data_IF_523752829309
#
_entry.id   IF_523752829309
#
_cell.length_a   1.000
_cell.length_b   1.000
_cell.length_c   1.000
_cell.angle_alpha   90.00
_cell.angle_beta   90.00
_cell.angle_gamma   90.00
#
_symmetry.space_group_name_H-M   'P 1'
#
loop_
_entity.id
_entity.type
_entity.pdbx_description
1 polymer ?
#
# COMPACT_ATOMS: atom_id res chain seq x y z
N UNK A 1 -10.33 3.65 23.23
CA UNK A 1 -9.71 3.71 22.19
C UNK A 1 -9.68 4.87 20.92
N UNK A 2 -8.98 4.90 20.10
CA UNK A 2 -9.29 5.81 19.26
C UNK A 2 -9.01 5.15 17.57
N UNK A 3 -9.56 6.09 16.53
CA UNK A 3 -9.72 5.17 15.26
C UNK A 3 -9.15 6.35 14.40
N UNK A 4 -7.71 5.62 13.89
CA UNK A 4 -7.24 6.51 12.77
C UNK A 4 -7.39 5.66 11.71
N UNK A 5 -7.65 7.07 11.08
CA UNK A 5 -7.49 6.69 8.93
C UNK A 5 -6.12 6.76 8.33
N UNK A 6 -5.78 5.99 8.00
CA UNK A 6 -4.80 6.01 7.35
C UNK A 6 -5.14 5.22 5.99
N UNK A 7 -4.49 6.60 5.05
CA UNK A 7 -4.78 6.21 3.43
C UNK A 7 -3.58 5.71 2.75
N UNK A 8 -3.70 4.66 2.17
CA UNK A 8 -2.62 3.47 1.84
C UNK A 8 -2.94 3.48 0.46
N UNK A 9 -2.05 3.74 -0.83
CA UNK A 9 -2.07 3.87 -2.15
C UNK A 9 -2.56 4.69 -2.93
N UNK A 10 -3.55 4.47 -4.02
CA UNK A 10 -3.67 5.62 -4.64
C UNK A 10 -4.22 7.11 -4.70
N UNK A 11 -4.31 8.14 -4.84
CA UNK A 11 -5.05 9.07 -4.58
C UNK A 11 -4.85 10.31 -5.38
N UNK A 12 -5.65 11.97 -5.36
CA UNK A 12 -5.04 12.70 -6.01
C UNK A 12 -3.83 13.00 -6.14
N UNK A 13 -2.81 12.49 -5.34
CA UNK A 13 -1.55 13.32 -5.51
C UNK A 13 -0.43 11.85 -5.79
N UNK A 14 -0.91 11.09 -5.47
CA UNK A 14 -0.50 9.73 -5.92
C UNK A 14 -0.37 8.66 -6.69
N UNK A 15 -0.93 8.65 -7.97
CA UNK A 15 -1.53 8.04 -8.69
C UNK A 15 -2.24 8.68 -9.73
N UNK A 16 -3.32 9.97 -9.24
CA UNK A 16 -4.12 10.78 -9.60
C UNK A 16 -5.45 10.26 -9.98
N UNK A 17 -5.74 8.67 -9.73
CA UNK A 17 -6.90 7.69 -9.67
C UNK A 17 -7.30 7.50 -8.61
N UNK A 18 -8.47 6.92 -8.22
CA UNK A 18 -8.57 5.87 -7.40
C UNK A 18 -8.36 4.19 -7.35
N UNK A 19 -8.39 3.72 -6.57
CA UNK A 19 -8.39 2.20 -6.14
C UNK A 19 -9.27 1.63 -6.35
N UNK A 20 -9.42 0.32 -7.24
CA UNK A 20 -10.94 -0.14 -7.88
C UNK A 20 -11.63 -1.12 -6.98
N UNK A 21 -12.62 -0.71 -7.34
CA UNK A 21 -13.54 -1.63 -6.38
C UNK A 21 -14.26 -2.68 -7.64
N UNK A 22 -14.00 -3.99 -7.97
CA UNK A 22 -14.81 -4.66 -8.12
C UNK A 22 -16.00 -5.07 -8.46
N UNK A 23 -16.69 -5.63 -9.65
CA UNK A 23 -18.16 -5.68 -9.39
C UNK A 23 -18.27 -6.55 -8.57
N UNK A 24 -18.03 -7.61 -7.83
CA UNK A 24 -17.88 -8.63 -6.75
C UNK A 24 -17.94 -7.72 -5.47
N UNK A 25 -17.56 -6.54 -5.39
CA UNK A 25 -17.35 -5.56 -3.72
C UNK A 25 -16.03 -5.76 -3.25
N UNK A 26 -15.12 -6.73 -3.98
CA UNK A 26 -13.91 -6.47 -4.18
C UNK A 26 -13.04 -5.52 -4.22
N UNK A 27 -12.45 -4.55 -3.44
CA UNK A 27 -11.28 -3.59 -3.44
C UNK A 27 -10.04 -4.08 -3.41
N UNK A 28 -9.20 -3.44 -3.86
CA UNK A 28 -7.94 -3.61 -3.82
C UNK A 28 -6.95 -1.81 -3.63
N UNK A 29 -6.14 -1.92 -3.50
CA UNK A 29 -4.97 -0.43 -3.30
C UNK A 29 -4.30 -1.07 -4.28
N UNK A 30 -3.76 -0.03 -4.86
CA UNK A 30 -2.65 -0.11 -5.88
C UNK A 30 -1.74 0.45 -4.65
N UNK A 31 -0.26 -0.09 -5.13
CA UNK A 31 1.45 0.79 -4.22
C UNK A 31 1.50 1.84 -5.21
N UNK A 32 2.05 3.00 -4.43
CA UNK A 32 1.77 4.45 -5.13
C UNK A 32 3.19 4.26 -6.24
N UNK A 33 2.94 5.12 -7.63
CA UNK A 33 3.85 5.06 -7.97
C UNK A 33 5.39 5.80 -7.55
N UNK A 34 6.37 5.20 -7.58
CA UNK A 34 7.71 5.33 -7.00
C UNK A 34 8.70 5.06 -8.33
N UNK A 35 10.47 5.75 -7.89
CA UNK A 35 11.33 5.62 -9.06
C UNK A 35 11.56 3.56 -8.78
N UNK A 36 11.23 2.96 -7.84
CA UNK A 36 11.63 1.71 -7.42
C UNK A 36 11.78 0.43 -8.36
N UNK A 37 12.31 -0.48 -7.95
CA UNK A 37 12.67 -1.66 -8.78
C UNK A 37 11.22 -2.15 -9.30
N UNK A 38 10.11 -2.19 -8.39
CA UNK A 38 8.73 -2.82 -8.61
C UNK A 38 8.70 -2.30 -9.47
N UNK A 39 7.10 -3.02 -10.39
CA UNK A 39 6.67 -2.50 -11.44
C UNK A 39 5.19 -3.00 -11.33
N UNK A 40 4.40 -2.00 -11.74
CA UNK A 40 2.57 -2.70 -11.90
C UNK A 40 2.27 -4.01 -12.81
N UNK A 41 3.35 -4.30 -13.39
CA UNK A 41 3.31 -5.89 -14.70
C UNK A 41 3.59 -6.72 -13.69
N UNK A 42 4.47 -6.84 -12.62
CA UNK A 42 4.96 -7.65 -11.58
C UNK A 42 4.50 -8.20 -11.03
N UNK A 43 3.08 -7.37 -10.71
CA UNK A 43 1.99 -7.37 -9.69
C UNK A 43 0.58 -8.23 -10.15
N UNK A 44 -0.20 -8.88 -9.41
CA UNK A 44 -1.14 -9.91 -10.04
C UNK A 44 -2.62 -9.77 -8.72
N UNK A 45 -3.74 -9.69 -9.44
CA UNK A 45 -4.78 -9.92 -8.66
C UNK A 45 -5.74 -10.97 -9.68
N UNK A 46 -6.14 -11.61 -8.84
CA UNK A 46 -6.79 -13.26 -9.15
C UNK A 46 -5.98 -13.33 -11.10
N UNK A 47 -4.86 -13.37 -10.96
CA UNK A 47 -4.07 -13.74 -12.30
C UNK A 47 -4.04 -12.41 -13.40
N UNK A 48 -4.85 -11.43 -13.03
CA UNK A 48 -5.06 -10.09 -13.82
C UNK A 48 -3.35 -9.19 -13.46
N UNK A 49 -2.98 -8.72 -14.15
CA UNK A 49 -1.58 -7.89 -13.94
C UNK A 49 -2.11 -6.60 -13.17
N UNK A 50 -1.54 -6.16 -12.07
CA UNK A 50 -2.29 -4.58 -11.88
C UNK A 50 -2.17 -3.58 -13.04
N UNK A 51 -0.60 -3.70 -14.31
CA UNK A 51 -0.76 -3.01 -15.33
C UNK A 51 -1.70 -3.36 -15.97
N UNK A 52 -2.74 -3.83 -16.21
CA UNK A 52 -3.98 -4.15 -17.09
C UNK A 52 -4.90 -3.70 -16.57
N UNK A 53 -5.49 -3.57 -15.02
CA UNK A 53 -6.35 -3.16 -14.26
C UNK A 53 -6.05 -1.04 -14.71
N UNK A 54 -4.51 -1.09 -14.47
CA UNK A 54 -4.03 0.93 -14.40
C UNK A 54 -4.34 0.74 -15.54
N UNK A 55 -4.24 0.41 -16.69
CA UNK A 55 -5.15 0.48 -18.29
C UNK A 55 -6.45 0.64 -18.65
N UNK A 56 -7.31 -0.05 -17.96
CA UNK A 56 -8.48 -0.17 -17.85
C UNK A 56 -9.31 1.19 -17.08
N UNK A 57 -8.50 1.20 -16.14
CA UNK A 57 -8.92 2.86 -15.33
C UNK A 57 -8.15 4.23 -15.76
N UNK A 58 -7.95 3.80 -17.42
CA UNK A 58 -6.91 4.92 -18.12
C UNK A 58 -6.04 5.87 -17.09
N UNK A 59 -4.96 4.77 -16.19
CA UNK A 59 -3.77 5.59 -16.01
C UNK A 59 -2.76 6.36 -16.54
N UNK A 60 -2.45 7.51 -16.19
CA UNK A 60 -1.32 8.01 -17.21
C UNK A 60 0.32 8.23 -16.90
N UNK A 61 0.27 7.52 -15.45
CA UNK A 61 1.33 7.23 -14.51
C UNK A 61 2.24 6.12 -15.15
N UNK A 62 3.50 6.56 -14.38
CA UNK A 62 4.83 5.58 -14.98
C UNK A 62 4.36 3.97 -14.29
N UNK A 63 5.11 3.03 -14.88
CA UNK A 63 5.00 1.75 -14.83
C UNK A 63 5.66 1.10 -13.60
N UNK A 64 6.22 2.20 -13.17
CA UNK A 64 7.35 1.87 -11.22
C UNK A 64 6.17 2.05 -9.88
N UNK A 65 6.57 1.11 -9.16
CA UNK A 65 5.59 1.30 -7.67
C UNK A 65 6.60 0.97 -6.69
N UNK A 66 6.23 1.37 -5.39
CA UNK A 66 6.30 1.44 -3.85
C UNK A 66 5.95 0.06 -3.68
N UNK A 67 6.44 -1.02 -3.73
CA UNK A 67 6.01 -2.19 -2.57
C UNK A 67 7.41 -2.61 -1.28
N UNK A 68 6.95 -2.66 -0.46
CA UNK A 68 7.63 -2.77 0.94
C UNK A 68 8.54 -3.92 1.02
N UNK A 69 9.65 -3.85 1.03
CA UNK A 69 10.24 -4.45 0.46
C UNK A 69 10.74 -6.14 1.53
N UNK A 70 9.95 -5.52 2.98
CA UNK A 70 9.79 -6.37 4.44
C UNK A 70 9.10 -7.78 3.65
N UNK A 71 7.96 -7.37 3.02
CA UNK A 71 7.06 -8.60 2.76
C UNK A 71 7.36 -9.66 1.72
N UNK A 72 8.38 -9.55 0.81
CA UNK A 72 9.27 -10.23 0.27
C UNK A 72 10.57 -10.94 1.16
N UNK A 73 10.46 -12.42 1.43
CA UNK A 73 11.35 -13.24 2.15
C UNK A 73 12.66 -12.97 1.26
N UNK A 74 13.43 -12.51 0.00
CA UNK A 74 14.63 -12.80 -0.81
C UNK A 74 14.96 -11.07 -0.26
N UNK A 75 13.89 -9.91 -0.13
CA UNK A 75 15.19 -8.59 -0.07
C UNK A 75 14.70 -7.93 1.27
N UNK A 76 13.47 -8.83 2.20
CA UNK A 76 14.07 -8.17 3.57
C UNK A 76 15.41 -8.48 4.28
N UNK A 77 15.93 -7.48 5.03
CA UNK A 77 16.99 -7.82 5.88
C UNK A 77 17.53 -8.40 6.18
N UNK A 78 16.72 -8.88 6.98
CA UNK A 78 16.75 -10.12 8.72
C UNK A 78 15.46 -11.05 7.87
N UNK A 79 15.74 -12.15 7.79
CA UNK A 79 15.15 -13.52 8.23
C UNK A 79 15.07 -14.00 9.70
N UNK A 80 13.79 -13.63 10.56
CA UNK A 80 13.75 -13.81 11.73
C UNK A 80 12.34 -15.21 11.94
N UNK A 81 13.10 -15.82 13.21
CA UNK A 81 12.17 -16.89 13.05
C UNK A 81 10.67 -16.48 13.70
N UNK A 82 9.76 -16.85 13.65
CA UNK A 82 8.44 -15.99 14.12
C UNK A 82 8.28 -14.67 13.42
N UNK A 83 9.02 -14.37 12.04
CA UNK A 83 8.39 -12.54 11.72
C UNK A 83 7.12 -13.26 11.05
N UNK A 84 6.79 -11.93 11.38
CA UNK A 84 5.00 -11.59 10.30
C UNK A 84 4.91 -10.06 10.22
N UNK A 85 4.42 -9.96 8.66
CA UNK A 85 4.49 -8.37 8.45
C UNK A 85 3.53 -7.43 9.53
N UNK A 86 4.04 -6.61 9.77
CA UNK A 86 3.97 -5.40 10.64
C UNK A 86 3.57 -3.99 10.29
N UNK A 87 2.39 -3.74 10.33
CA UNK A 87 2.23 -1.73 9.98
C UNK A 87 3.14 -1.14 11.03
N UNK A 88 4.05 -0.04 10.20
CA UNK A 88 4.66 1.02 11.13
C UNK A 88 4.51 2.21 10.31
N UNK A 89 4.99 2.91 10.68
CA UNK A 89 5.34 4.72 10.03
C UNK A 89 6.78 5.20 10.25
N UNK A 90 6.96 5.88 9.37
CA UNK A 90 8.34 6.81 10.03
C UNK A 90 8.43 8.56 9.86
N UNK A 91 8.67 8.84 10.27
CA UNK A 91 9.20 10.23 9.86
C UNK A 91 8.37 10.90 10.80
N UNK A 92 7.64 12.03 10.06
CA UNK A 92 6.04 12.75 10.46
C UNK A 92 4.86 12.18 11.02
N UNK A 93 4.67 11.38 9.95
CA UNK A 93 3.73 10.06 10.32
C UNK A 93 3.89 9.46 11.62
N UNK A 94 5.08 9.27 12.08
CA UNK A 94 5.51 7.90 13.30
C UNK A 94 5.10 9.41 14.63
N UNK A 95 6.06 10.32 14.23
CA UNK A 95 5.47 11.94 15.58
C UNK A 95 4.06 11.72 15.59
N UNK A 96 3.41 11.92 14.94
CA UNK A 96 1.69 12.47 14.85
C UNK A 96 1.19 11.56 15.72
N UNK A 97 1.22 9.96 15.08
CA UNK A 97 0.84 9.14 15.89
C UNK A 97 1.21 8.86 17.56
N UNK A 98 2.58 9.11 17.72
CA UNK A 98 3.31 9.36 19.01
C UNK A 98 2.61 10.62 19.71
N UNK A 99 2.80 11.42 18.76
CA UNK A 99 1.85 12.64 20.16
C UNK A 99 0.30 12.44 20.24
N UNK A 100 -0.49 12.34 19.05
CA UNK A 100 -2.05 11.68 19.54
C UNK A 100 -1.33 10.40 20.60
N UNK A 101 -0.98 10.37 21.10
CA UNK A 101 -0.79 9.04 22.18
C UNK A 101 -1.45 7.93 21.75
N UNK A 102 -1.23 7.43 20.63
CA UNK A 102 -1.27 5.81 19.85
C UNK A 102 -0.86 4.73 20.78
N UNK A 103 -1.93 3.81 21.12
CA UNK A 103 -1.32 2.65 22.23
C UNK A 103 -1.70 1.59 21.99
N UNK A 104 -1.74 0.14 22.15
CA UNK A 104 -2.57 -1.23 22.33
C UNK A 104 -4.12 -0.75 22.57
N UNK A 105 -4.50 -1.31 21.16
CA UNK A 105 -6.46 -1.26 21.64
C UNK A 105 -7.24 -0.06 20.73
N UNK A 106 -6.05 0.58 20.01
CA UNK A 106 -6.42 1.89 19.20
C UNK A 106 -6.67 0.45 17.73
N UNK A 107 -7.50 1.35 16.57
CA UNK A 107 -7.84 0.90 15.70
C UNK A 107 -7.33 1.43 14.34
N UNK A 108 -6.39 1.21 13.24
CA UNK A 108 -6.48 1.89 12.16
C UNK A 108 -7.48 1.46 10.61
N UNK A 109 -8.14 1.96 10.01
CA UNK A 109 -8.64 2.06 9.08
C UNK A 109 -7.92 2.44 8.12
N UNK A 110 -7.71 1.35 7.05
CA UNK A 110 -6.70 1.76 5.95
C UNK A 110 -7.99 1.96 5.18
N UNK A 111 -7.72 2.83 3.82
CA UNK A 111 -8.87 3.16 2.93
C UNK A 111 -7.90 3.58 1.76
N UNK A 112 -8.03 3.41 0.53
CA UNK A 112 -7.06 3.69 -0.76
C UNK A 112 -7.56 4.08 -1.88
#
# INVERSE_FOLDING_TARGET
MKIILSRKGFDSANGGIVSPIFEDGTMISFPIPSNDVDTYDSLYYNGVRYSQILHDLRYKGGEHCHVDPDLDSERRVKNIDGWFPAFGQRNAAAAYLKNIGVAQGDIFLFFG
#
